data_IF_764612195944
#
_entry.id   IF_764612195944
#
_cell.length_a   1.000
_cell.length_b   1.000
_cell.length_c   1.000
_cell.angle_alpha   90.00
_cell.angle_beta   90.00
_cell.angle_gamma   90.00
#
_symmetry.space_group_name_H-M   'P 1'
#
loop_
_entity.id
_entity.type
_entity.pdbx_description
1 polymer ?
#
# COMPACT_ATOMS: atom_id res chain seq x y z
N UNK A 1 -9.73 18.31 22.56
CA UNK A 1 -8.60 17.93 22.36
C UNK A 1 -8.08 17.44 21.14
N UNK A 2 -8.11 18.00 19.99
CA UNK A 2 -7.43 17.68 18.94
C UNK A 2 -6.35 17.14 18.72
N UNK A 3 -6.30 15.97 18.88
CA UNK A 3 -4.93 15.15 18.44
C UNK A 3 -4.48 14.74 17.39
N UNK A 4 -4.29 15.75 16.44
CA UNK A 4 -3.97 16.05 15.37
C UNK A 4 -2.47 15.60 15.27
N UNK A 5 -2.64 14.04 15.74
CA UNK A 5 -1.21 13.08 15.56
C UNK A 5 -0.21 13.65 13.94
N UNK A 6 0.92 14.56 14.37
CA UNK A 6 1.49 14.40 13.38
C UNK A 6 2.10 13.94 12.82
N UNK A 7 1.48 12.99 11.60
CA UNK A 7 1.73 11.55 11.02
C UNK A 7 3.46 12.28 10.58
N UNK A 8 4.31 11.83 11.69
CA UNK A 8 6.05 11.79 10.91
C UNK A 8 6.32 11.15 9.56
N UNK A 9 7.04 11.91 8.83
CA UNK A 9 7.55 11.29 7.57
C UNK A 9 7.98 9.96 7.61
N UNK A 10 8.22 9.12 8.78
CA UNK A 10 9.20 8.00 8.73
C UNK A 10 7.86 7.34 9.22
N UNK A 11 6.82 7.69 9.61
CA UNK A 11 6.05 6.76 9.53
C UNK A 11 4.88 5.95 8.49
N UNK A 12 5.28 7.70 7.74
CA UNK A 12 4.11 6.83 6.23
C UNK A 12 5.17 6.37 5.08
N UNK A 13 6.79 6.28 5.27
CA UNK A 13 7.18 5.25 4.90
C UNK A 13 7.21 3.92 5.27
N UNK A 14 7.19 3.47 6.31
CA UNK A 14 6.87 1.96 7.19
C UNK A 14 5.90 1.69 6.95
N UNK A 15 4.53 2.81 6.47
CA UNK A 15 3.02 2.03 5.98
C UNK A 15 3.09 1.60 4.87
N UNK A 16 3.70 2.46 3.83
CA UNK A 16 4.42 2.28 2.43
C UNK A 16 4.52 1.12 2.37
N UNK A 17 5.75 0.77 2.89
CA UNK A 17 6.47 -0.64 2.41
C UNK A 17 5.77 -1.48 3.18
N UNK A 18 4.82 -1.61 4.19
CA UNK A 18 3.82 -2.95 4.62
C UNK A 18 3.04 -3.38 3.59
N UNK A 19 2.22 -1.64 3.11
CA UNK A 19 1.46 -1.79 1.93
C UNK A 19 1.84 -2.61 0.83
N UNK A 20 3.51 -1.83 0.16
CA UNK A 20 3.58 -2.84 -1.07
C UNK A 20 4.15 -4.01 -0.57
N UNK A 21 4.71 -4.66 0.30
CA UNK A 21 4.71 -6.07 0.79
C UNK A 21 3.07 -6.75 0.63
N UNK A 22 2.24 -6.38 1.22
CA UNK A 22 0.71 -6.91 1.36
C UNK A 22 0.34 -7.23 -0.48
N UNK A 23 0.57 -5.81 -1.18
CA UNK A 23 0.68 -6.13 -2.45
C UNK A 23 1.18 -7.41 -3.62
N UNK A 24 2.24 -7.53 -3.03
CA UNK A 24 3.01 -8.92 -3.63
C UNK A 24 2.19 -9.84 -3.55
N UNK A 25 2.52 -9.89 -1.79
CA UNK A 25 2.01 -10.93 -1.02
C UNK A 25 0.43 -11.31 -1.81
N UNK A 26 -0.13 -10.47 -2.41
CA UNK A 26 -1.18 -11.03 -2.66
C UNK A 26 -1.08 -11.97 -4.06
N UNK A 27 -0.66 -11.44 -4.82
CA UNK A 27 -0.02 -12.05 -6.22
C UNK A 27 0.65 -14.40 -5.16
N UNK A 28 0.98 -14.17 -4.07
CA UNK A 28 1.16 -15.52 -3.68
C UNK A 28 0.75 -16.48 -3.04
N UNK A 29 0.00 -15.63 -2.03
CA UNK A 29 -0.94 -16.24 -1.07
C UNK A 29 -2.36 -15.83 -1.67
N UNK A 30 -2.97 -14.93 -2.29
CA UNK A 30 -4.10 -14.74 -2.77
C UNK A 30 -4.53 -13.32 -2.02
N UNK A 31 -5.68 -12.64 -2.15
CA UNK A 31 -6.25 -11.33 -1.87
C UNK A 31 -6.66 -11.99 -0.41
N UNK A 32 -7.03 -12.84 -0.04
CA UNK A 32 -7.60 -12.97 1.22
C UNK A 32 -6.18 -13.28 2.21
N UNK A 33 -5.45 -14.12 1.84
CA UNK A 33 -4.10 -14.06 2.83
C UNK A 33 -3.23 -12.80 2.91
N UNK A 34 -3.10 -11.65 1.64
CA UNK A 34 -2.50 -10.46 1.89
C UNK A 34 -3.53 -9.80 2.93
N UNK A 35 -4.93 -9.58 3.00
CA UNK A 35 -5.75 -8.77 3.16
C UNK A 35 -5.45 -9.39 4.81
N UNK A 36 -5.49 -10.47 5.31
CA UNK A 36 -5.05 -10.83 6.84
C UNK A 36 -3.69 -10.39 7.42
N UNK A 37 -2.47 -10.90 6.16
CA UNK A 37 -1.27 -9.84 6.78
C UNK A 37 -1.25 -8.04 6.90
N UNK A 38 -2.26 -7.40 5.93
CA UNK A 38 -2.15 -6.09 6.12
C UNK A 38 -3.13 -5.84 7.26
N UNK A 39 -3.77 -6.75 7.75
CA UNK A 39 -4.97 -6.16 8.83
C UNK A 39 -4.12 -6.56 10.22
N UNK A 40 -3.27 -7.80 10.08
CA UNK A 40 -2.17 -7.95 11.73
C UNK A 40 -1.23 -6.94 11.47
N UNK A 41 -0.83 -6.09 10.28
CA UNK A 41 0.00 -5.11 10.68
C UNK A 41 -0.67 -3.43 11.16
N UNK A 42 -2.18 -3.83 11.59
CA UNK A 42 -2.80 -2.31 11.71
C UNK A 42 -2.96 -1.69 10.70
N UNK A 43 -2.90 -1.83 9.41
CA UNK A 43 -2.94 -1.28 8.13
C UNK A 43 -4.62 -0.40 8.20
N UNK A 44 -5.20 0.52 8.01
CA UNK A 44 -6.79 0.68 7.91
C UNK A 44 -7.21 0.07 6.77
N UNK A 45 -8.53 -0.28 6.90
CA UNK A 45 -9.67 -1.12 6.02
C UNK A 45 -9.56 -0.41 4.79
N UNK A 46 -10.00 0.94 4.82
CA UNK A 46 -9.60 2.15 3.34
C UNK A 46 -8.20 1.85 2.70
N UNK A 47 -7.51 1.28 3.40
CA UNK A 47 -6.13 1.62 2.66
C UNK A 47 -5.90 -0.04 2.14
N UNK A 48 -6.29 -1.04 2.66
CA UNK A 48 -6.82 -2.54 2.29
C UNK A 48 -7.38 -2.50 1.33
N UNK A 49 -9.02 -2.06 1.20
CA UNK A 49 -9.39 -2.11 0.04
C UNK A 49 -9.11 -1.52 -1.48
N UNK A 50 -8.84 -0.35 -0.95
CA UNK A 50 -8.10 0.59 -2.07
C UNK A 50 -6.92 -0.17 -2.77
N UNK A 51 -6.02 -0.67 -2.25
CA UNK A 51 -4.39 -1.52 -2.94
C UNK A 51 -4.90 -3.06 -3.21
N UNK A 52 -5.70 -4.02 -2.71
CA UNK A 52 -6.34 -5.06 -3.20
C UNK A 52 -7.58 -5.22 -3.71
N UNK A 53 -8.56 -4.36 -3.66
CA UNK A 53 -9.92 -4.26 -4.88
C UNK A 53 -9.92 -3.34 -5.70
N UNK A 54 -9.03 -2.03 -5.82
CA UNK A 54 -9.14 -1.38 -6.63
C UNK A 54 -8.92 -1.66 -8.05
N UNK A 55 -9.93 -2.10 -9.32
CA UNK A 55 -9.48 -2.64 -10.48
C UNK A 55 -8.16 -1.94 -11.08
N UNK A 56 -7.10 -2.99 -12.03
CA UNK A 56 -6.13 -2.64 -12.18
C UNK A 56 -5.96 -1.39 -12.89
N UNK A 57 -6.82 -0.95 -13.49
CA UNK A 57 -6.84 0.57 -14.48
C UNK A 57 -6.47 1.95 -13.07
N UNK A 58 -7.00 1.67 -11.95
CA UNK A 58 -6.92 2.61 -10.71
C UNK A 58 -5.17 2.86 -10.05
N UNK A 59 -4.95 1.95 -9.90
CA UNK A 59 -3.58 1.67 -9.56
C UNK A 59 -2.65 2.24 -10.47
N UNK A 60 -2.32 3.31 -10.06
CA UNK A 60 -0.98 4.42 -10.42
C UNK A 60 -0.03 3.25 -10.73
N UNK A 61 -0.14 3.08 -11.99
CA UNK A 61 1.55 2.23 -12.51
C UNK A 61 2.66 3.53 -12.27
N UNK A 62 3.92 2.74 -11.44
CA UNK A 62 4.80 3.58 -11.39
C UNK A 62 4.89 3.52 -13.01
N UNK A 63 4.99 5.30 -12.87
CA UNK A 63 5.41 5.94 -13.96
C UNK A 63 7.05 5.95 -13.98
N UNK A 64 7.36 4.66 -14.68
CA UNK A 64 8.58 4.40 -15.15
C UNK A 64 9.06 5.87 -15.83
N UNK A 65 9.87 6.82 -15.38
CA UNK A 65 10.27 7.57 -16.40
C UNK A 65 11.35 7.62 -17.08
N UNK A 66 10.57 7.26 -18.39
CA UNK A 66 11.65 6.72 -19.41
C UNK A 66 12.97 7.99 -19.40
N UNK A 67 13.77 7.36 -19.10
CA UNK A 67 15.35 7.94 -18.85
C UNK A 67 15.48 8.34 -20.56
N UNK A 68 15.41 9.60 -21.10
CA UNK A 68 16.00 9.88 -22.56
C UNK A 68 16.72 10.18 -22.19
N UNK A 69 17.91 9.31 -22.92
CA UNK A 69 19.27 9.00 -23.02
C UNK A 69 19.50 9.45 -24.40
N UNK A 70 19.53 10.63 -24.53
CA UNK A 70 20.14 11.84 -25.24
C UNK A 70 22.24 11.08 -25.76
#
# INVERSE_FOLDING_TARGET
MDEKSEITRREDAWTAAIVQYGIVLSSIVGIAGAQRYLQARCIPLYVIERVLCAPVGARRAPTRAKADTE
#
